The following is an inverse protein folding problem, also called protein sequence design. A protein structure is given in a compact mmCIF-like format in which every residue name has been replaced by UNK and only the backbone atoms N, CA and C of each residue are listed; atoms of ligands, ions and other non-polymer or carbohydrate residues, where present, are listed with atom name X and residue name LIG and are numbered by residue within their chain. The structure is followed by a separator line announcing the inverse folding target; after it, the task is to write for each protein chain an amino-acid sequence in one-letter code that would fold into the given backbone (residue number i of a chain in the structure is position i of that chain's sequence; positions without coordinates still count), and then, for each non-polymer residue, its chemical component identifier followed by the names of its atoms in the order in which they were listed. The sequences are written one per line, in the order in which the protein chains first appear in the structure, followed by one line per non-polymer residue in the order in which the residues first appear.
data_IF_247790312576
#
_entry.id   IF_247790312576
#
_cell.length_a   1.000
_cell.length_b   1.000
_cell.length_c   1.000
_cell.angle_alpha   90.00
_cell.angle_beta   90.00
_cell.angle_gamma   90.00
#
_symmetry.space_group_name_H-M   'P 1'
#
loop_
_entity.id
_entity.type
_entity.pdbx_description
1 polymer ?
#
# COMPACT_ATOMS: atom_id res chain seq x y z
N UNK A 1 -28.26 -15.55 10.64
CA UNK A 1 -26.84 -14.82 10.41
C UNK A 1 -25.88 -15.30 8.99
N UNK A 2 -25.67 -16.36 9.01
CA UNK A 2 -25.64 -17.18 7.54
C UNK A 2 -26.12 -16.29 6.10
N UNK A 3 -27.19 -16.25 6.12
CA UNK A 3 -28.35 -15.78 4.72
C UNK A 3 -27.69 -15.17 4.40
N UNK A 4 -27.70 -13.22 5.61
CA UNK A 4 -27.30 -12.07 5.63
C UNK A 4 -25.65 -12.61 5.24
N UNK A 5 -24.81 -12.97 5.31
CA UNK A 5 -23.09 -13.12 5.04
C UNK A 5 -23.20 -13.61 3.41
N UNK A 6 -23.84 -14.25 3.13
CA UNK A 6 -24.06 -14.63 1.48
C UNK A 6 -24.60 -13.28 0.58
N UNK A 7 -25.40 -12.95 1.28
CA UNK A 7 -26.14 -11.86 0.39
C UNK A 7 -25.51 -10.46 0.10
N UNK A 8 -24.16 -10.21 1.48
CA UNK A 8 -23.29 -9.01 1.72
C UNK A 8 -22.44 -9.62 0.99
N UNK A 9 -21.90 -10.94 0.77
CA UNK A 9 -21.16 -11.40 -0.38
C UNK A 9 -21.22 -11.29 -1.37
N UNK A 10 -22.47 -11.30 -2.05
CA UNK A 10 -23.08 -11.05 -3.42
C UNK A 10 -23.00 -9.68 -4.26
N UNK A 11 -23.16 -8.71 -3.03
CA UNK A 11 -23.03 -7.31 -3.11
C UNK A 11 -21.74 -6.53 -3.03
N UNK A 12 -21.22 -7.44 -2.70
CA UNK A 12 -19.57 -6.48 -2.46
C UNK A 12 -18.89 -6.49 -4.01
N UNK A 13 -19.22 -5.08 -4.58
CA UNK A 13 -18.55 -4.70 -5.72
C UNK A 13 -17.14 -4.62 -5.70
N UNK A 14 -16.66 -5.35 -5.99
CA UNK A 14 -15.30 -5.32 -6.06
C UNK A 14 -14.23 -4.30 -7.03
N UNK A 15 -14.82 -3.62 -7.99
CA UNK A 15 -14.57 -2.71 -8.87
C UNK A 15 -14.58 -0.89 -7.44
N UNK A 16 -14.05 0.36 -8.16
CA UNK A 16 -14.23 1.38 -8.02
C UNK A 16 -15.22 2.02 -8.55
N UNK A 17 -16.72 2.30 -8.01
CA UNK A 17 -17.79 2.92 -9.22
C UNK A 17 -17.92 4.43 -9.26
N UNK A 18 -16.73 5.01 -8.57
CA UNK A 18 -16.32 6.42 -8.62
C UNK A 18 -17.18 7.99 -8.33
N UNK A 19 -18.12 6.56 -7.51
CA UNK A 19 -18.79 6.84 -6.83
C UNK A 19 -18.81 8.32 -4.89
N UNK A 20 -18.81 9.62 -5.40
CA UNK A 20 -18.69 10.56 -4.18
C UNK A 20 -19.08 10.08 -2.88
N UNK A 21 -18.42 10.39 -1.72
CA UNK A 21 -19.54 10.50 -0.82
C UNK A 21 -20.90 10.97 -0.31
N UNK A 22 -21.12 11.91 -1.49
CA UNK A 22 -22.07 12.64 -0.87
C UNK A 22 -23.49 11.47 -2.05
N UNK A 23 -23.19 10.86 -3.09
CA UNK A 23 -24.04 10.17 -3.85
C UNK A 23 -24.58 8.95 -3.34
N UNK A 24 -23.56 7.82 -2.32
CA UNK A 24 -24.23 7.06 -1.64
C UNK A 24 -25.64 7.72 -1.07
N UNK A 25 -26.75 7.28 -1.25
CA UNK A 25 -27.87 7.55 -0.61
C UNK A 25 -28.17 6.45 0.47
N UNK A 26 -29.00 7.29 1.95
CA UNK A 26 -28.73 6.00 2.77
C UNK A 26 -27.80 5.73 3.58
N UNK A 27 -27.36 5.56 4.64
CA UNK A 27 -26.84 5.09 5.81
C UNK A 27 -25.75 6.25 6.83
N UNK A 28 -27.10 7.67 6.75
CA UNK A 28 -26.23 7.91 7.77
C UNK A 28 -25.90 8.00 8.43
N UNK A 29 -26.51 6.86 9.42
CA UNK A 29 -25.49 6.67 10.70
C UNK A 29 -24.62 6.19 10.98
N UNK A 30 -23.95 5.42 9.54
CA UNK A 30 -22.74 4.42 9.53
C UNK A 30 -21.78 5.80 8.76
N UNK A 31 -22.21 6.41 7.95
CA UNK A 31 -21.45 7.87 7.64
C UNK A 31 -21.41 8.37 8.41
N UNK A 32 -22.27 8.68 9.55
CA UNK A 32 -21.80 9.88 10.57
C UNK A 32 -20.71 9.31 11.53
N UNK A 33 -20.65 8.04 11.86
CA UNK A 33 -19.75 7.51 12.64
C UNK A 33 -17.96 7.10 11.89
N UNK A 34 -18.09 7.09 10.85
CA UNK A 34 -16.88 6.90 9.94
C UNK A 34 -16.41 8.82 9.98
N UNK A 35 -17.00 9.40 9.80
CA UNK A 35 -16.96 10.88 9.81
C UNK A 35 -16.34 11.38 11.51
N UNK A 36 -16.90 10.80 12.27
CA UNK A 36 -17.12 11.23 13.48
C UNK A 36 -15.52 9.55 14.34
N UNK A 37 -15.31 9.03 14.03
CA UNK A 37 -14.37 7.80 14.37
C UNK A 37 -13.10 8.37 13.71
N UNK A 38 -13.41 9.07 12.20
CA UNK A 38 -11.74 8.70 11.31
C UNK A 38 -11.48 9.84 11.15
N UNK A 39 -12.94 11.28 10.61
CA UNK A 39 -12.49 12.46 9.64
C UNK A 39 -12.29 13.29 10.72
N UNK A 40 -12.99 13.33 12.04
CA UNK A 40 -13.25 14.75 13.11
C UNK A 40 -12.24 14.45 13.65
N UNK A 41 -11.51 13.73 13.93
CA UNK A 41 -9.98 13.38 14.68
C UNK A 41 -8.37 13.54 14.20
N UNK A 42 -9.22 13.72 12.66
CA UNK A 42 -7.53 14.23 11.73
C UNK A 42 -8.16 15.48 11.50
N UNK A 43 -9.14 16.47 11.54
CA UNK A 43 -9.31 17.57 10.98
C UNK A 43 -9.39 18.39 12.35
N UNK A 44 -9.84 18.11 13.26
CA UNK A 44 -10.17 18.90 14.36
C UNK A 44 -9.58 18.20 15.77
N UNK A 45 -8.10 17.69 15.83
CA UNK A 45 -7.49 16.91 17.11
C UNK A 45 -7.54 17.68 18.22
N UNK A 46 -7.56 18.74 18.17
CA UNK A 46 -8.07 19.72 19.74
C UNK A 46 -9.33 19.42 20.93
N UNK A 47 -10.44 18.46 19.93
CA UNK A 47 -11.75 18.30 20.30
C UNK A 47 -11.49 16.57 20.50
N UNK A 48 -10.69 16.03 20.40
CA UNK A 48 -10.58 14.37 20.52
C UNK A 48 -9.57 14.21 21.47
N UNK A 49 -9.54 14.57 22.32
CA UNK A 49 -8.26 14.26 23.67
C UNK A 49 -9.34 13.29 24.60
N UNK A 50 -8.80 12.47 25.19
CA UNK A 50 -9.51 11.59 26.11
C UNK A 50 -10.59 10.63 25.97
N UNK A 51 -11.24 10.09 26.21
CA UNK A 51 -12.44 9.47 25.99
C UNK A 51 -13.21 9.86 24.43
N UNK A 52 -12.76 10.35 23.70
CA UNK A 52 -13.08 10.76 22.33
C UNK A 52 -11.75 10.64 21.50
N UNK A 53 -11.21 9.74 21.96
CA UNK A 53 -9.77 9.52 21.10
C UNK A 53 -10.25 8.60 19.30
N UNK A 54 -9.23 8.48 18.76
CA UNK A 54 -9.86 7.75 17.64
C UNK A 54 -9.45 6.41 17.72
N UNK A 55 -10.33 5.54 17.27
CA UNK A 55 -9.99 4.06 17.07
C UNK A 55 -8.47 3.59 16.60
N UNK A 56 -7.89 3.17 18.07
CA UNK A 56 -6.48 2.80 18.02
C UNK A 56 -6.39 1.14 17.67
N UNK A 57 -5.91 0.64 17.00
CA UNK A 57 -5.58 -0.45 16.63
C UNK A 57 -5.53 -1.29 15.26
N UNK A 58 -5.22 -1.41 14.26
CA UNK A 58 -4.68 -1.78 13.07
C UNK A 58 -3.35 -2.71 13.04
N UNK A 59 -3.10 -3.15 14.02
CA UNK A 59 -2.22 -3.87 14.08
C UNK A 59 -0.68 -3.63 13.11
N UNK A 60 0.46 -4.26 13.57
CA UNK A 60 1.87 -3.64 12.90
C UNK A 60 1.82 -4.46 11.60
N UNK A 61 2.13 -2.72 10.59
CA UNK A 61 2.16 -2.53 9.29
C UNK A 61 3.09 -2.30 8.45
N UNK A 62 3.87 -1.68 9.28
CA UNK A 62 5.37 -1.07 8.79
C UNK A 62 7.10 -1.69 9.24
N UNK A 63 7.40 -2.15 8.23
CA UNK A 63 8.82 -2.32 8.61
C UNK A 63 8.66 -3.53 8.86
N UNK A 64 8.04 -5.04 7.96
CA UNK A 64 7.86 -6.09 8.61
C UNK A 64 8.74 -6.79 7.90
N UNK A 65 9.47 -6.65 6.86
CA UNK A 65 10.28 -8.12 5.99
C UNK A 65 11.44 -7.73 6.57
N UNK A 66 12.33 -9.30 6.50
CA UNK A 66 12.89 -9.64 7.18
C UNK A 66 15.01 -9.12 7.30
N UNK A 67 15.03 -8.82 8.73
CA UNK A 67 15.89 -7.52 8.47
C UNK A 67 16.00 -6.20 8.10
N UNK A 68 14.64 -5.77 8.33
CA UNK A 68 14.02 -4.27 8.05
C UNK A 68 13.64 -3.85 9.60
N UNK A 69 14.12 -2.01 9.24
CA UNK A 69 13.66 -1.48 10.70
C UNK A 69 13.16 0.05 10.35
N UNK A 70 12.98 0.92 11.51
CA UNK A 70 12.28 2.14 10.92
C UNK A 70 13.23 2.83 11.75
N UNK A 71 13.40 4.22 11.40
CA UNK A 71 14.14 4.58 12.38
C UNK A 71 13.43 6.16 13.17
N UNK A 72 13.05 6.50 14.31
CA UNK A 72 12.73 7.30 14.60
C UNK A 72 13.55 8.70 14.63
N UNK A 73 13.20 9.78 13.75
CA UNK A 73 13.87 10.70 14.01
C UNK A 73 14.02 12.04 15.10
N UNK A 74 12.70 12.69 15.24
CA UNK A 74 12.21 14.09 15.28
C UNK A 74 10.66 14.42 15.58
N UNK A 75 10.34 15.17 16.53
CA UNK A 75 8.95 15.02 17.04
C UNK A 75 8.43 16.77 16.12
N UNK A 76 7.86 16.34 14.90
CA UNK A 76 7.29 17.32 14.63
C UNK A 76 6.34 18.23 15.55
N UNK A 77 7.05 19.97 15.91
CA UNK A 77 6.85 20.54 16.68
C UNK A 77 5.05 21.25 16.01
N UNK A 78 4.22 20.49 17.11
CA UNK A 78 3.25 21.38 18.43
C UNK A 78 3.19 20.40 19.39
N UNK A 79 3.65 20.67 20.67
CA UNK A 79 3.40 20.11 21.62
C UNK A 79 2.07 19.24 21.72
N UNK A 80 1.21 19.38 20.95
CA UNK A 80 -0.77 19.60 21.12
C UNK A 80 -0.90 18.19 20.23
N UNK A 81 -0.12 17.83 19.41
CA UNK A 81 -0.34 17.02 18.64
C UNK A 81 0.73 15.71 18.81
N UNK A 82 0.23 14.76 19.55
CA UNK A 82 1.57 13.26 19.80
C UNK A 82 2.04 12.62 18.26
N UNK A 83 2.73 13.62 17.82
CA UNK A 83 2.87 12.86 16.21
C UNK A 83 4.39 12.43 16.11
N UNK A 84 5.34 11.57 15.46
CA UNK A 84 6.69 11.05 15.93
C UNK A 84 7.00 11.35 14.27
N UNK A 85 8.15 11.80 13.55
CA UNK A 85 8.89 11.50 12.49
C UNK A 85 9.36 10.30 12.06
N UNK A 86 9.12 8.97 11.27
CA UNK A 86 9.56 8.20 11.34
C UNK A 86 10.06 7.92 9.87
N UNK A 87 11.35 7.47 9.81
CA UNK A 87 12.12 6.97 8.56
C UNK A 87 12.13 5.57 8.35
N UNK A 88 11.10 5.34 7.30
CA UNK A 88 10.89 3.91 7.15
C UNK A 88 12.02 3.24 6.14
N UNK A 89 12.28 1.80 6.01
CA UNK A 89 13.33 1.08 4.97
C UNK A 89 13.34 1.61 3.75
N UNK A 90 11.95 2.47 3.33
CA UNK A 90 11.99 2.66 1.71
C UNK A 90 12.91 3.93 2.01
N UNK A 91 13.16 4.37 2.73
CA UNK A 91 14.05 5.54 2.96
C UNK A 91 13.24 7.19 2.56
N UNK A 92 11.77 6.86 2.80
CA UNK A 92 10.43 7.56 2.57
C UNK A 92 10.10 8.30 4.24
N UNK A 93 10.06 9.22 4.98
CA UNK A 93 9.62 9.95 5.67
C UNK A 93 8.31 9.85 5.96
N UNK A 94 7.62 9.55 7.16
CA UNK A 94 6.09 9.47 7.37
C UNK A 94 5.87 10.03 9.00
N UNK A 95 4.67 10.66 8.70
CA UNK A 95 4.64 11.06 10.27
C UNK A 95 3.56 10.04 10.90
N UNK A 96 3.71 9.37 12.08
CA UNK A 96 2.93 8.39 13.01
C UNK A 96 2.81 9.37 14.24
N UNK A 97 1.21 8.81 14.82
CA UNK A 97 0.91 8.97 16.12
C UNK A 97 1.60 8.12 16.99
N UNK A 98 2.87 8.93 17.89
CA UNK A 98 3.38 8.35 19.04
C UNK A 98 2.69 7.20 20.04
N UNK A 99 0.98 7.64 19.75
CA UNK A 99 0.33 6.29 20.86
C UNK A 99 0.48 4.74 19.88
N UNK A 100 1.08 5.13 18.41
CA UNK A 100 1.12 3.62 17.79
C UNK A 100 2.58 2.61 18.83
N UNK A 101 2.46 1.66 18.66
CA UNK A 101 3.03 0.33 19.11
C UNK A 101 4.00 0.10 18.35
N UNK A 102 5.17 0.29 19.02
CA UNK A 102 6.63 -0.58 17.98
C UNK A 102 7.59 -1.45 18.96
N UNK A 103 7.86 -2.29 18.02
CA UNK A 103 9.07 -3.00 18.62
C UNK A 103 10.33 -2.48 18.69
N UNK A 104 10.95 -2.81 19.89
CA UNK A 104 12.68 -1.93 19.50
C UNK A 104 13.45 -2.73 18.91
N UNK A 105 14.24 -2.86 17.85
CA UNK A 105 15.50 -3.48 17.09
C UNK A 105 14.95 -3.38 15.86
N UNK A 106 15.55 -4.92 15.04
CA UNK A 106 15.63 -5.16 13.87
C UNK A 106 14.63 -6.68 13.55
N UNK A 107 13.71 -6.85 12.90
CA UNK A 107 13.42 -7.87 12.18
C UNK A 107 13.98 -8.80 12.05
N UNK A 108 14.26 -10.10 12.79
CA UNK A 108 15.14 -11.68 12.80
C UNK A 108 15.37 -11.94 11.27
N UNK A 109 16.46 -12.48 10.76
CA UNK A 109 16.79 -12.81 9.70
C UNK A 109 17.09 -12.25 8.45
N UNK A 110 18.52 -11.03 9.07
CA UNK A 110 19.25 -10.37 8.32
C UNK A 110 19.89 -10.52 6.63
N UNK A 111 19.95 -12.19 7.05
CA UNK A 111 20.64 -12.42 5.98
C UNK A 111 19.76 -13.02 4.80
N UNK A 112 18.65 -13.21 5.60
CA UNK A 112 17.38 -13.57 3.99
C UNK A 112 17.37 -12.91 2.24
N UNK A 113 17.64 -11.66 3.06
CA UNK A 113 18.38 -11.15 1.38
C UNK A 113 19.44 -11.49 0.81
N UNK A 114 20.28 -12.56 1.26
CA UNK A 114 21.62 -12.94 0.28
C UNK A 114 21.63 -13.83 0.00
N UNK A 115 20.37 -15.12 0.31
CA UNK A 115 20.20 -16.28 0.02
C UNK A 115 19.53 -16.47 -1.80
N UNK A 116 20.76 -17.09 -2.25
CA UNK A 116 20.47 -17.03 -3.26
C UNK A 116 19.84 -18.75 -3.45
N UNK A 117 18.93 -18.77 -4.82
CA UNK A 117 18.30 -19.83 -5.22
C UNK A 117 18.99 -20.87 -6.02
N UNK A 118 19.40 -21.95 -6.28
CA UNK A 118 20.39 -22.52 -7.01
C UNK A 118 19.76 -23.25 -8.37
N UNK A 119 18.55 -23.37 -8.29
CA UNK A 119 17.38 -24.40 -8.72
C UNK A 119 16.16 -23.73 -8.99
N UNK A 120 15.58 -24.21 -10.53
CA UNK A 120 14.40 -24.17 -10.61
C UNK A 120 13.30 -24.26 -9.60
N UNK A 121 13.51 -25.36 -9.59
CA UNK A 121 12.49 -26.17 -8.22
C UNK A 121 12.12 -25.23 -7.20
N UNK A 122 13.55 -24.56 -6.93
CA UNK A 122 13.07 -23.88 -5.55
C UNK A 122 12.47 -22.33 -5.79
N UNK A 123 12.23 -22.11 -6.78
CA UNK A 123 11.53 -21.03 -6.76
C UNK A 123 10.09 -21.50 -6.98
N UNK A 124 9.57 -22.96 -7.27
CA UNK A 124 8.52 -23.55 -7.13
C UNK A 124 8.18 -23.83 -6.03
N UNK A 125 8.83 -24.44 -5.20
CA UNK A 125 8.66 -24.40 -3.76
C UNK A 125 7.85 -23.07 -3.23
N UNK A 126 8.50 -22.35 -3.56
CA UNK A 126 7.94 -20.93 -2.56
C UNK A 126 6.50 -20.70 -3.20
N UNK A 127 5.82 -21.28 -4.11
CA UNK A 127 4.75 -20.97 -4.93
C UNK A 127 4.88 -19.95 -6.14
N UNK A 128 5.94 -19.72 -6.78
CA UNK A 128 6.37 -19.28 -7.74
C UNK A 128 6.37 -19.58 -8.95
N UNK A 129 5.47 -19.38 -10.20
CA UNK A 129 5.20 -19.25 -11.15
C UNK A 129 6.17 -18.92 -12.39
N UNK A 130 6.60 -20.00 -13.76
CA UNK A 130 7.56 -19.58 -14.63
C UNK A 130 6.93 -17.95 -14.94
N UNK A 131 7.66 -17.13 -15.53
CA UNK A 131 6.87 -15.19 -15.81
C UNK A 131 8.12 -15.55 -17.34
N UNK A 132 7.05 -15.34 -18.15
CA UNK A 132 7.41 -15.41 -19.78
C UNK A 132 7.55 -13.64 -20.23
N UNK A 133 8.72 -13.47 -20.77
CA UNK A 133 9.12 -12.11 -21.19
C UNK A 133 8.06 -12.04 -22.54
N UNK A 134 7.51 -10.37 -22.73
CA UNK A 134 6.92 -9.69 -23.49
C UNK A 134 7.50 -10.33 -24.82
N UNK A 135 8.79 -10.27 -24.39
CA UNK A 135 10.17 -10.67 -26.39
C UNK A 135 9.73 -11.72 -26.69
N UNK A 136 9.13 -12.56 -26.04
CA UNK A 136 8.93 -14.00 -26.13
C UNK A 136 7.28 -14.25 -27.13
N UNK A 137 6.65 -13.30 -26.84
CA UNK A 137 5.30 -13.16 -27.73
C UNK A 137 5.02 -12.91 -28.48
N UNK A 138 3.75 -13.17 -29.02
CA UNK A 138 3.10 -12.19 -30.27
C UNK A 138 2.72 -11.13 -30.20
N UNK A 139 2.86 -10.20 -31.22
CA UNK A 139 2.40 -8.91 -31.12
C UNK A 139 1.21 -8.36 -30.43
N UNK A 140 0.12 -9.25 -30.28
CA UNK A 140 -0.96 -9.52 -29.74
C UNK A 140 -1.55 -9.53 -28.21
N UNK A 141 -0.21 -10.13 -27.81
CA UNK A 141 -0.37 -10.74 -26.59
C UNK A 141 0.46 -9.86 -25.39
N UNK A 142 1.74 -8.99 -26.01
CA UNK A 142 2.41 -8.11 -25.34
C UNK A 142 2.66 -6.78 -25.93
N UNK A 143 3.00 -5.55 -25.83
CA UNK A 143 3.43 -4.51 -26.54
C UNK A 143 5.10 -4.76 -27.23
N UNK A 144 5.88 -5.64 -26.42
CA UNK A 144 6.36 -5.93 -26.90
C UNK A 144 6.92 -7.13 -27.83
N UNK A 145 5.73 -7.97 -27.88
CA UNK A 145 5.81 -9.23 -29.22
C UNK A 145 5.79 -8.82 -30.37
N UNK A 146 6.42 -9.94 -31.19
CA UNK A 146 6.37 -10.13 -32.50
C UNK A 146 7.84 -9.08 -32.98
N UNK A 147 8.01 -9.63 -34.18
CA UNK A 147 9.07 -9.40 -34.95
C UNK A 147 10.16 -10.55 -35.56
N UNK A 148 11.20 -10.45 -36.32
CA UNK A 148 12.08 -11.58 -37.03
C UNK A 148 12.90 -11.68 -35.93
N UNK A 149 13.32 -13.00 -35.26
CA UNK A 149 13.96 -13.21 -34.24
C UNK A 149 13.83 -12.34 -33.18
N UNK A 150 15.03 -12.27 -31.96
CA UNK A 150 14.54 -11.61 -30.24
C UNK A 150 14.66 -9.92 -30.66
N UNK A 151 14.25 -9.25 -31.60
CA UNK A 151 13.99 -7.97 -31.39
C UNK A 151 13.27 -7.48 -30.80
N UNK A 152 13.21 -5.68 -30.34
CA UNK A 152 12.76 -5.26 -29.34
C UNK A 152 11.50 -4.37 -29.89
N UNK A 153 11.67 -3.99 -31.32
CA UNK A 153 10.09 -3.76 -32.19
C UNK A 153 10.26 -1.85 -31.73
N UNK A 154 11.71 -1.24 -31.06
CA UNK A 154 11.67 -0.25 -31.02
C UNK A 154 11.07 0.32 -30.14
N UNK A 155 10.15 -0.30 -29.28
CA UNK A 155 9.12 0.17 -27.95
C UNK A 155 9.64 0.55 -26.86
N UNK A 156 9.30 1.64 -26.31
CA UNK A 156 10.38 2.00 -24.76
C UNK A 156 9.04 0.45 -24.17
N UNK A 157 10.28 0.50 -22.88
CA UNK A 157 9.95 -0.62 -21.85
C UNK A 157 8.76 -0.58 -20.75
N UNK A 158 7.21 -1.09 -21.54
CA UNK A 158 6.17 -0.96 -20.42
C UNK A 158 5.81 -2.62 -20.29
N UNK A 159 4.54 -2.33 -19.28
CA UNK A 159 3.99 -3.62 -18.71
C UNK A 159 2.80 -4.26 -20.13
N UNK A 160 2.52 -5.49 -19.74
CA UNK A 160 1.50 -5.96 -20.71
C UNK A 160 0.28 -5.08 -21.33
N UNK A 161 -0.11 -3.77 -20.58
CA UNK A 161 -1.07 -3.09 -20.52
C UNK A 161 -0.28 -1.76 -20.61
N UNK A 162 0.56 -1.54 -21.30
CA UNK A 162 1.27 0.05 -21.53
C UNK A 162 1.88 0.81 -20.93
N UNK A 163 1.30 0.13 -19.53
CA UNK A 163 2.37 1.75 -18.66
C UNK A 163 3.64 1.39 -18.54
N UNK A 164 4.47 2.81 -18.44
CA UNK A 164 5.76 2.47 -18.65
C UNK A 164 6.36 1.53 -17.31
N UNK A 165 7.42 0.96 -17.73
CA UNK A 165 8.24 0.28 -16.58
C UNK A 165 9.62 0.97 -16.04
N UNK A 166 9.91 2.02 -16.85
CA UNK A 166 11.41 2.54 -16.86
C UNK A 166 10.90 4.10 -16.64
N UNK A 167 12.30 4.96 -16.43
CA UNK A 167 12.41 6.18 -16.95
C UNK A 167 11.94 6.81 -15.61
N UNK A 168 11.56 6.25 -14.19
CA UNK A 168 11.32 7.27 -12.86
C UNK A 168 9.05 7.20 -13.56
N UNK A 169 8.79 6.60 -14.09
CA UNK A 169 7.43 6.08 -14.33
C UNK A 169 6.57 5.80 -12.80
N UNK A 170 5.48 7.06 -12.75
CA UNK A 170 5.04 6.97 -11.31
C UNK A 170 3.50 5.87 -11.20
N UNK A 171 3.26 4.57 -11.16
CA UNK A 171 1.92 3.79 -11.37
C UNK A 171 1.32 4.38 -9.93
N UNK A 172 0.72 5.31 -10.18
CA UNK A 172 -0.99 5.78 -9.26
C UNK A 172 -0.40 7.01 -8.77
N UNK A 173 -0.75 8.41 -8.77
CA UNK A 173 -0.34 9.69 -8.97
C UNK A 173 -1.68 10.49 -9.06
N UNK A 174 -2.61 10.22 -8.73
CA UNK A 174 -3.66 11.25 -8.70
C UNK A 174 -3.38 12.12 -7.71
N UNK A 175 -4.36 13.33 -7.59
CA UNK A 175 -4.30 14.54 -6.44
C UNK A 175 -4.37 13.63 -4.97
N UNK A 176 -3.58 13.56 -4.30
CA UNK A 176 -3.88 12.50 -2.63
C UNK A 176 -2.65 12.03 -2.14
N UNK A 177 -1.27 12.72 -2.52
CA UNK A 177 -0.15 12.18 -2.29
C UNK A 177 0.00 12.62 -0.94
N UNK A 178 0.09 11.75 0.16
CA UNK A 178 0.19 11.36 1.86
C UNK A 178 0.23 12.92 2.50
N UNK A 179 -1.00 13.86 2.44
CA UNK A 179 -1.05 14.45 3.48
C UNK A 179 -0.56 14.52 4.56
N UNK A 180 0.14 13.92 5.36
CA UNK A 180 1.06 13.32 6.60
C UNK A 180 2.37 13.50 6.23
N UNK A 181 2.75 14.14 4.88
CA UNK A 181 4.37 14.34 4.18
C UNK A 181 4.41 16.08 5.11
N UNK A 182 5.84 16.40 6.28
CA UNK A 182 5.90 17.53 6.12
C UNK A 182 6.09 18.92 5.32
#
# INVERSE_FOLDING_TARGET
MRTLGESLSRDIIRGNPDVKWESIKGLENAKRLLKEAVVMPIKYPKYFTGLLSPWKGQGAKLARAAGTFAKIMKEPAPPTLSLRLVRLPSGVEKVIDSRCRATIGIVSNPNHGARKQRKAGQSRWLGRRPIVRGLAMNPVDDPHGGGEGCTKGGRPSVSPWGKPTKAGFRAGVGKGRNEFMP
#
